data_IF_901838163795
#
_entry.id   IF_901838163795
#
_cell.length_a   1.000
_cell.length_b   1.000
_cell.length_c   1.000
_cell.angle_alpha   90.00
_cell.angle_beta   90.00
_cell.angle_gamma   90.00
#
_symmetry.space_group_name_H-M   'P 1'
#
loop_
_entity.id
_entity.type
_entity.pdbx_description
1 polymer ?
#
# COMPACT_ATOMS: atom_id res chain seq x y z
N UNK A 1 -10.37 -1.57 -7.28
CA UNK A 1 -8.80 -1.66 -6.56
C UNK A 1 -9.04 -3.08 -6.11
N UNK A 2 -10.24 -4.24 -5.33
CA UNK A 2 -9.75 -5.57 -5.32
C UNK A 2 -9.42 -6.64 -6.61
N UNK A 3 -10.27 -6.31 -7.70
CA UNK A 3 -10.12 -7.20 -8.38
C UNK A 3 -8.66 -6.72 -9.29
N UNK A 4 -8.45 -5.83 -9.52
CA UNK A 4 -6.56 -5.49 -10.08
C UNK A 4 -5.65 -6.02 -8.92
N UNK A 5 -5.98 -5.97 -7.70
CA UNK A 5 -4.92 -6.39 -6.75
C UNK A 5 -5.43 -8.31 -6.77
N UNK A 6 -6.48 -9.02 -6.74
CA UNK A 6 -6.31 -10.32 -6.99
C UNK A 6 -5.83 -10.57 -8.58
N UNK A 7 -6.21 -10.69 -9.30
CA UNK A 7 -5.83 -10.28 -10.37
C UNK A 7 -4.36 -10.45 -11.30
N UNK A 8 -3.92 -9.07 -10.59
CA UNK A 8 -1.96 -9.40 -10.67
C UNK A 8 -1.76 -10.09 -10.08
N UNK A 9 -2.02 -10.67 -8.56
CA UNK A 9 -1.21 -11.31 -7.84
C UNK A 9 -1.58 -13.19 -8.58
N UNK A 10 -2.46 -13.08 -8.59
CA UNK A 10 -2.72 -14.81 -9.45
C UNK A 10 -2.39 -14.64 -10.57
N UNK A 11 -1.74 -13.68 -10.94
CA UNK A 11 -1.48 -13.88 -12.85
C UNK A 11 0.13 -14.03 -12.66
N UNK A 12 0.71 -13.11 -11.48
CA UNK A 12 2.23 -13.15 -11.05
C UNK A 12 2.74 -14.99 -10.59
N UNK A 13 1.80 -15.78 -10.02
CA UNK A 13 1.92 -16.79 -9.71
C UNK A 13 1.75 -17.98 -10.66
N UNK A 14 1.20 -17.77 -11.59
CA UNK A 14 0.87 -18.26 -12.91
C UNK A 14 2.09 -18.36 -13.66
N UNK A 15 1.98 -17.16 -14.08
CA UNK A 15 3.75 -16.75 -14.39
C UNK A 15 4.86 -17.39 -14.10
N UNK A 16 5.13 -18.01 -12.84
CA UNK A 16 6.21 -18.45 -12.06
C UNK A 16 5.91 -19.53 -12.40
N UNK A 17 4.49 -20.52 -12.23
CA UNK A 17 4.35 -21.97 -12.55
C UNK A 17 4.58 -22.19 -13.75
N UNK A 18 4.55 -21.34 -14.54
CA UNK A 18 4.47 -21.63 -16.24
C UNK A 18 6.28 -21.96 -16.39
N UNK A 19 6.88 -20.85 -15.94
CA UNK A 19 8.30 -20.30 -15.95
C UNK A 19 8.95 -22.15 -15.26
N UNK A 20 8.64 -22.79 -14.34
CA UNK A 20 9.05 -23.83 -13.53
C UNK A 20 8.42 -25.50 -14.34
N UNK A 21 8.10 -24.82 -15.55
CA UNK A 21 7.41 -25.83 -16.83
C UNK A 21 6.10 -26.46 -16.30
N UNK A 22 5.60 -26.10 -15.36
CA UNK A 22 4.09 -26.68 -14.88
C UNK A 22 2.84 -25.58 -16.32
N UNK A 23 2.48 -26.98 -16.99
CA UNK A 23 1.81 -26.31 -18.01
C UNK A 23 0.18 -26.13 -17.40
N UNK A 24 -0.57 -25.35 -17.92
CA UNK A 24 -2.07 -25.29 -17.58
C UNK A 24 -1.89 -25.32 -16.00
N UNK A 25 -1.64 -24.69 -15.16
CA UNK A 25 -1.23 -24.55 -14.02
C UNK A 25 -2.42 -23.45 -13.17
N UNK A 26 -3.36 -23.75 -12.11
CA UNK A 26 -4.31 -23.17 -12.01
C UNK A 26 -4.06 -22.83 -10.15
N UNK A 27 -4.45 -21.53 -9.96
CA UNK A 27 -3.95 -20.84 -8.58
C UNK A 27 -5.12 -20.27 -8.12
N UNK A 28 -5.45 -20.11 -6.44
CA UNK A 28 -6.83 -19.43 -5.87
C UNK A 28 -6.06 -18.71 -5.15
N UNK A 29 -6.95 -17.94 -4.30
CA UNK A 29 -6.89 -16.94 -2.93
C UNK A 29 -8.09 -16.53 -2.75
N UNK A 30 -8.08 -16.07 -1.04
CA UNK A 30 -9.04 -15.90 0.01
C UNK A 30 -8.62 -14.49 0.02
N UNK A 31 -9.58 -13.57 -0.01
CA UNK A 31 -9.03 -12.01 -0.13
C UNK A 31 -10.66 -11.66 0.67
N UNK A 32 -10.16 -10.68 1.74
CA UNK A 32 -10.74 -10.14 2.99
C UNK A 32 -10.42 -8.73 2.62
N UNK A 33 -11.58 -8.11 2.67
CA UNK A 33 -11.80 -6.51 2.69
C UNK A 33 -11.55 -6.40 3.73
N UNK A 34 -10.45 -5.60 5.07
CA UNK A 34 -10.62 -5.02 6.22
C UNK A 34 -10.74 -3.54 6.19
N UNK A 35 -11.66 -2.81 6.74
CA UNK A 35 -12.53 -1.36 6.30
C UNK A 35 -12.15 -0.90 7.77
N UNK A 36 -10.78 -0.73 8.93
CA UNK A 36 -10.24 -0.55 10.34
C UNK A 36 -9.22 0.21 9.96
N UNK A 37 -9.31 1.38 10.74
CA UNK A 37 -8.61 2.63 10.61
C UNK A 37 -8.58 3.16 12.61
N UNK A 38 -7.42 3.71 12.87
CA UNK A 38 -8.04 4.30 14.26
C UNK A 38 -8.44 5.82 14.05
N UNK A 39 -9.47 6.41 14.78
CA UNK A 39 -10.05 7.66 14.41
C UNK A 39 -11.16 7.07 13.17
N UNK A 40 -12.15 8.19 13.07
CA UNK A 40 -13.24 7.64 11.85
C UNK A 40 -12.68 7.31 10.50
N UNK A 41 -11.12 7.36 10.28
CA UNK A 41 -10.04 6.99 9.25
C UNK A 41 -11.03 5.09 8.69
N UNK A 42 -11.20 5.65 7.47
CA UNK A 42 -11.61 4.02 6.99
C UNK A 42 -10.56 3.58 5.87
N UNK A 43 -9.62 3.08 6.53
CA UNK A 43 -8.64 2.66 5.91
C UNK A 43 -8.80 1.37 5.70
N UNK A 44 -9.06 0.96 4.34
CA UNK A 44 -9.46 0.00 3.49
C UNK A 44 -7.91 -0.71 3.08
N UNK A 45 -8.16 -2.48 3.67
CA UNK A 45 -6.95 -2.81 3.54
C UNK A 45 -7.64 -4.40 2.57
N UNK A 46 -6.98 -5.03 2.17
CA UNK A 46 -6.94 -6.62 1.32
C UNK A 46 -6.27 -7.40 2.26
N UNK A 47 -6.60 -8.16 2.93
CA UNK A 47 -5.72 -9.10 3.49
C UNK A 47 -6.10 -10.52 2.07
N UNK A 48 -5.13 -11.36 2.14
CA UNK A 48 -4.75 -12.34 1.18
C UNK A 48 -4.21 -13.61 1.75
N UNK A 49 -4.92 -14.74 1.35
CA UNK A 49 -4.71 -15.89 1.38
C UNK A 49 -4.64 -16.89 -0.34
N UNK A 50 -3.09 -17.40 -0.13
CA UNK A 50 -3.01 -17.50 -1.65
C UNK A 50 -2.51 -19.18 -1.34
N UNK A 51 -2.70 -19.62 -2.68
CA UNK A 51 -2.28 -20.75 -2.63
C UNK A 51 -0.73 -20.93 -2.92
N UNK A 52 0.54 -21.45 -2.02
CA UNK A 52 1.78 -21.78 -2.34
C UNK A 52 2.11 -22.89 -3.50
N UNK A 53 1.37 -22.72 -4.89
CA UNK A 53 1.10 -23.39 -6.07
C UNK A 53 0.11 -23.56 -6.34
N UNK A 54 0.47 -24.45 -7.46
CA UNK A 54 -1.14 -24.39 -8.64
C UNK A 54 -1.56 -25.99 -8.90
N UNK A 55 -2.91 -26.03 -9.18
CA UNK A 55 -3.09 -27.22 -9.54
C UNK A 55 -3.36 -27.57 -11.17
N UNK A 56 -2.34 -28.61 -11.50
CA UNK A 56 -2.20 -28.82 -12.82
C UNK A 56 -3.21 -30.03 -12.98
N UNK A 57 -3.41 -30.34 -14.13
CA UNK A 57 -4.24 -31.76 -14.94
C UNK A 57 -3.64 -31.83 -16.48
N UNK A 58 -3.57 -33.31 -16.50
CA UNK A 58 -3.01 -33.52 -17.73
C UNK A 58 -4.08 -33.67 -18.97
N UNK A 59 -5.43 -33.36 -18.49
CA UNK A 59 -6.67 -32.86 -19.05
C UNK A 59 -7.88 -33.32 -18.49
N UNK A 60 -9.18 -32.70 -19.28
CA UNK A 60 -10.17 -32.15 -18.65
C UNK A 60 -10.65 -33.17 -17.00
N UNK A 61 -10.02 -34.37 -17.52
CA UNK A 61 -10.82 -35.50 -16.68
C UNK A 61 -10.23 -36.22 -15.98
N UNK A 62 -8.94 -35.84 -16.00
CA UNK A 62 -7.84 -36.33 -14.92
C UNK A 62 -7.83 -35.78 -13.89
N UNK A 63 -7.67 -36.35 -12.74
CA UNK A 63 -7.18 -36.15 -11.08
C UNK A 63 -6.36 -35.04 -10.98
N UNK A 64 -6.47 -33.69 -10.79
CA UNK A 64 -5.66 -32.18 -10.24
C UNK A 64 -4.88 -32.56 -9.41
N UNK A 65 -3.71 -32.34 -10.34
CA UNK A 65 -2.36 -32.58 -9.39
C UNK A 65 -1.90 -31.11 -8.78
N UNK A 66 -1.59 -31.53 -7.42
CA UNK A 66 -0.66 -29.83 -6.44
C UNK A 66 0.67 -30.00 -6.90
N UNK A 67 0.99 -29.03 -7.54
CA UNK A 67 2.23 -28.54 -7.77
C UNK A 67 2.69 -26.91 -6.60
N UNK A 68 4.24 -27.97 -6.03
CA UNK A 68 4.11 -26.68 -5.33
C UNK A 68 4.80 -25.30 -5.75
N UNK A 69 4.98 -24.43 -5.41
CA UNK A 69 5.53 -23.58 -6.19
C UNK A 69 7.19 -23.02 -5.29
N UNK A 70 7.59 -22.62 -5.97
CA UNK A 70 9.37 -22.33 -5.70
C UNK A 70 8.88 -21.05 -4.59
N UNK A 71 9.66 -21.21 -3.41
CA UNK A 71 9.63 -20.29 -2.43
C UNK A 71 9.26 -18.86 -2.90
N UNK A 72 8.78 -17.94 -2.62
CA UNK A 72 9.10 -16.56 -2.94
C UNK A 72 9.96 -15.95 -1.95
N UNK A 73 10.48 -14.82 -2.99
CA UNK A 73 11.98 -14.65 -2.92
C UNK A 73 11.65 -12.64 -2.36
N UNK A 74 12.65 -11.96 -2.57
CA UNK A 74 12.06 -10.74 -2.40
C UNK A 74 12.13 -9.51 -3.47
N UNK A 75 13.07 -10.08 -4.70
CA UNK A 75 12.22 -9.82 -5.84
C UNK A 75 11.04 -9.72 -6.43
N UNK A 76 10.57 -11.51 -6.04
CA UNK A 76 9.32 -11.59 -6.70
C UNK A 76 8.23 -10.35 -5.58
N UNK A 77 8.52 -10.45 -4.67
CA UNK A 77 7.72 -9.16 -3.77
C UNK A 77 7.85 -7.74 -4.93
N UNK A 78 9.02 -7.13 -4.81
CA UNK A 78 8.91 -6.11 -5.85
C UNK A 78 8.57 -5.76 -6.69
N UNK A 79 8.72 -7.10 -7.73
CA UNK A 79 7.83 -7.42 -9.11
C UNK A 79 6.39 -7.40 -8.66
N UNK A 80 5.97 -7.90 -7.85
CA UNK A 80 4.56 -7.59 -7.74
C UNK A 80 4.05 -6.46 -7.27
N UNK A 81 4.66 -5.52 -6.17
CA UNK A 81 4.27 -4.52 -5.56
C UNK A 81 4.07 -3.59 -7.06
N UNK A 82 5.44 -3.24 -7.95
CA UNK A 82 5.74 -2.72 -9.04
C UNK A 82 4.37 -3.03 -10.07
N UNK A 83 4.15 -4.07 -10.10
CA UNK A 83 3.07 -4.23 -11.24
C UNK A 83 1.83 -3.29 -10.81
N UNK A 84 1.17 -3.93 -9.51
CA UNK A 84 0.39 -3.71 -8.09
C UNK A 84 0.10 -2.22 -8.77
N UNK A 85 1.05 -1.34 -7.95
CA UNK A 85 1.53 0.12 -7.96
C UNK A 85 1.27 0.59 -9.80
N UNK A 86 1.45 0.50 -10.71
CA UNK A 86 1.04 0.72 -11.96
C UNK A 86 0.03 1.26 -12.37
N UNK A 87 -0.85 -0.81 -12.14
CA UNK A 87 -2.11 -1.29 -12.35
C UNK A 87 -2.96 -0.45 -11.48
N UNK A 88 -2.85 0.14 -10.30
CA UNK A 88 -3.52 0.83 -9.36
C UNK A 88 -3.70 2.14 -10.09
N UNK A 89 -2.79 2.79 -10.06
CA UNK A 89 -2.09 4.39 -10.43
C UNK A 89 -3.14 4.47 -11.97
N UNK A 90 -3.12 3.60 -12.52
CA UNK A 90 -3.59 3.61 -14.35
C UNK A 90 -4.91 3.73 -13.90
N UNK A 91 -5.80 2.66 -13.22
CA UNK A 91 -6.91 2.73 -12.81
C UNK A 91 -7.56 3.55 -11.92
N UNK A 92 -6.86 5.07 -11.11
CA UNK A 92 -7.18 5.83 -10.79
C UNK A 92 -6.73 6.97 -11.60
N UNK A 93 -6.61 7.24 -12.00
CA UNK A 93 -6.39 8.34 -13.44
C UNK A 93 -7.52 7.88 -14.03
N UNK A 94 -7.60 6.77 -14.77
CA UNK A 94 -8.88 6.71 -15.84
C UNK A 94 -10.48 7.17 -14.89
N UNK A 95 -9.99 6.47 -13.90
CA UNK A 95 -11.66 6.98 -13.03
C UNK A 95 -11.63 8.34 -12.35
N UNK A 96 -10.56 9.26 -12.95
CA UNK A 96 -10.26 10.57 -12.04
C UNK A 96 -10.30 10.99 -10.73
N UNK A 97 -9.84 9.89 -10.42
CA UNK A 97 -9.71 9.95 -8.52
C UNK A 97 -8.20 9.88 -7.91
N UNK A 98 -7.13 10.23 -9.25
CA UNK A 98 -6.12 11.03 -8.54
C UNK A 98 -5.63 12.62 -9.45
N UNK A 99 -5.37 13.10 -8.38
CA UNK A 99 -5.35 14.91 -8.97
C UNK A 99 -4.61 15.05 -10.48
N UNK A 100 -5.12 15.32 -11.21
CA UNK A 100 -4.12 15.89 -12.26
C UNK A 100 -3.06 16.68 -11.25
N UNK A 101 -1.52 16.49 -11.68
CA UNK A 101 -0.71 17.45 -11.06
C UNK A 101 -1.19 18.29 -11.90
N UNK A 102 -1.65 19.68 -11.14
CA UNK A 102 -1.82 20.72 -11.29
C UNK A 102 -3.48 20.55 -12.17
N UNK A 103 -4.51 21.18 -12.15
CA UNK A 103 -5.60 21.90 -12.72
C UNK A 103 -6.85 22.26 -11.73
N UNK A 104 -6.82 23.49 -11.53
CA UNK A 104 -8.47 24.05 -11.38
C UNK A 104 -9.52 23.06 -12.15
N UNK A 105 -10.84 22.98 -10.80
CA UNK A 105 -11.76 22.05 -11.69
C UNK A 105 -12.95 21.51 -10.92
N UNK A 106 -13.99 22.75 -10.85
CA UNK A 106 -15.30 22.18 -9.79
C UNK A 106 -14.60 21.33 -8.79
N UNK A 107 -14.99 22.27 -7.62
CA UNK A 107 -15.04 21.02 -6.56
C UNK A 107 -16.31 20.49 -6.19
N UNK A 108 -16.66 19.11 -6.52
CA UNK A 108 -17.96 18.35 -6.15
C UNK A 108 -17.86 18.49 -4.78
N UNK A 109 -18.92 20.05 -4.43
CA UNK A 109 -19.54 20.00 -3.25
C UNK A 109 -19.87 18.42 -2.48
N UNK A 110 -19.43 17.98 -1.44
CA UNK A 110 -20.19 16.98 -0.89
C UNK A 110 -21.62 17.28 -0.30
N UNK A 111 -21.99 16.73 -0.35
CA UNK A 111 -23.41 16.45 0.45
C UNK A 111 -23.65 16.58 1.90
N UNK A 112 -21.99 16.58 2.68
CA UNK A 112 -21.82 16.95 4.00
C UNK A 112 -20.76 17.22 3.99
N UNK A 113 -20.37 18.66 3.81
CA UNK A 113 -19.27 19.07 3.50
C UNK A 113 -18.18 18.81 4.97
N UNK A 114 -18.33 19.43 5.77
CA UNK A 114 -17.95 18.64 7.17
C UNK A 114 -17.22 17.70 7.34
N UNK A 115 -18.16 16.65 7.11
CA UNK A 115 -17.97 15.14 7.51
C UNK A 115 -16.78 14.75 6.47
N UNK A 116 -17.19 15.13 5.05
CA UNK A 116 -16.53 15.03 3.92
C UNK A 116 -14.99 15.21 4.33
N UNK A 117 -14.50 17.01 4.89
CA UNK A 117 -13.11 17.25 5.52
C UNK A 117 -13.12 16.12 6.65
N UNK A 118 -13.63 16.47 7.68
CA UNK A 118 -13.40 15.24 8.29
C UNK A 118 -12.63 13.98 8.44
N UNK A 119 -13.62 13.29 7.33
CA UNK A 119 -12.93 12.31 6.56
C UNK A 119 -11.74 12.26 5.82
N UNK A 120 -10.94 13.68 4.84
CA UNK A 120 -9.75 13.81 4.36
C UNK A 120 -9.10 14.01 5.24
N UNK A 121 -9.09 14.90 5.97
CA UNK A 121 -8.11 14.89 7.39
C UNK A 121 -7.47 13.91 8.31
N UNK A 122 -8.73 12.68 8.29
CA UNK A 122 -8.47 11.26 8.74
C UNK A 122 -7.17 10.54 7.67
N UNK A 123 -7.87 10.71 6.74
CA UNK A 123 -7.25 9.63 5.96
C UNK A 123 -5.56 10.14 6.02
N UNK A 124 -5.27 11.52 5.42
CA UNK A 124 -4.09 12.36 5.95
C UNK A 124 -3.80 12.31 6.92
N UNK A 125 -4.20 11.90 7.79
CA UNK A 125 -3.38 11.47 9.62
C UNK A 125 -3.73 13.05 9.93
N UNK A 126 -4.21 14.12 9.68
CA UNK A 126 -4.53 15.61 10.36
C UNK A 126 -5.90 16.10 11.12
N UNK A 127 -5.50 16.94 11.79
CA UNK A 127 -6.46 17.57 12.55
C UNK A 127 -7.16 18.54 11.33
N UNK A 128 -8.85 18.35 11.51
CA UNK A 128 -9.78 18.35 10.67
C UNK A 128 -9.93 19.86 11.10
N UNK A 129 -10.45 20.15 12.36
CA UNK A 129 -11.24 21.60 12.86
C UNK A 129 -10.18 21.66 14.16
N UNK A 130 -10.36 23.31 14.41
CA UNK A 130 -10.20 23.89 15.70
C UNK A 130 -8.44 24.26 15.25
N UNK A 131 -7.98 25.14 16.80
CA UNK A 131 -7.12 26.04 16.28
C UNK A 131 -5.25 24.99 15.49
N UNK A 132 -5.50 23.71 15.44
CA UNK A 132 -4.62 22.76 14.56
C UNK A 132 -4.89 22.30 13.63
N UNK A 133 -5.72 22.50 13.19
CA UNK A 133 -6.49 22.31 11.53
C UNK A 133 -5.33 22.43 11.13
N UNK A 134 -5.38 21.12 9.68
CA UNK A 134 -4.15 20.80 8.80
C UNK A 134 -3.07 20.37 9.71
N UNK A 135 -2.67 20.60 10.82
CA UNK A 135 -1.60 19.91 11.27
C UNK A 135 -1.79 18.62 11.64
N UNK A 136 -0.50 17.69 11.82
CA UNK A 136 0.02 16.27 12.03
C UNK A 136 -0.61 15.70 13.21
N UNK A 137 -2.07 14.93 13.60
CA UNK A 137 -2.21 14.34 14.52
C UNK A 137 -0.95 13.81 15.31
N UNK A 138 -0.67 14.09 16.52
CA UNK A 138 0.25 13.09 17.70
C UNK A 138 -0.33 11.79 18.23
N UNK A 139 0.69 11.44 17.56
CA UNK A 139 1.01 10.10 18.19
C UNK A 139 1.33 9.35 19.06
N UNK A 140 0.94 9.04 20.51
CA UNK A 140 1.64 8.36 21.28
C UNK A 140 2.01 7.34 21.56
N UNK A 141 3.57 7.58 21.76
CA UNK A 141 4.57 6.15 21.63
C UNK A 141 5.63 6.64 20.55
N UNK A 142 5.26 7.94 19.78
CA UNK A 142 6.44 8.25 19.10
C UNK A 142 7.36 9.40 20.17
N UNK A 143 8.67 8.48 20.79
CA UNK A 143 9.65 8.94 21.12
C UNK A 143 10.26 10.00 20.12
N UNK A 144 10.25 11.83 20.47
CA UNK A 144 11.30 13.15 19.81
C UNK A 144 12.59 12.12 20.20
N UNK A 145 13.06 11.29 19.19
CA UNK A 145 14.40 11.23 19.11
C UNK A 145 14.80 12.98 18.68
N UNK A 146 14.98 13.79 19.25
CA UNK A 146 15.19 15.26 18.99
C UNK A 146 17.00 14.92 19.04
N UNK A 147 17.58 14.65 17.74
CA UNK A 147 18.90 14.56 17.60
C UNK A 147 19.16 16.37 17.62
N UNK A 148 19.51 16.88 18.73
CA UNK A 148 19.87 18.08 18.52
C UNK A 148 20.79 18.90 17.42
N UNK A 149 20.39 19.93 17.10
CA UNK A 149 21.41 20.63 15.93
C UNK A 149 22.61 20.53 15.68
N UNK A 150 23.51 20.10 15.13
CA UNK A 150 25.34 19.91 15.33
C UNK A 150 25.50 21.36 15.79
N UNK A 151 25.73 21.77 17.22
CA UNK A 151 26.75 23.00 17.57
C UNK A 151 27.85 22.64 17.18
N UNK A 152 28.59 23.66 15.97
CA UNK A 152 30.06 23.71 15.91
C UNK A 152 30.31 23.82 16.80
N UNK A 153 31.44 23.46 17.58
CA UNK A 153 32.67 23.44 18.08
C UNK A 153 33.32 24.45 17.50
N UNK A 154 33.30 25.52 18.25
CA UNK A 154 34.58 26.64 17.88
C UNK A 154 35.43 26.61 18.43
N UNK A 155 36.53 26.09 17.94
CA UNK A 155 37.79 25.99 18.69
C UNK A 155 38.21 26.66 19.67
N UNK A 156 38.93 26.53 20.98
CA UNK A 156 39.48 27.21 22.24
C UNK A 156 40.82 27.66 21.86
N UNK A 157 40.57 29.11 21.98
CA UNK A 157 41.61 30.21 21.75
C UNK A 157 42.97 29.65 23.15
N UNK A 158 44.40 29.31 22.88
CA UNK A 158 45.04 28.64 23.68
C UNK A 158 45.91 29.75 24.25
N UNK A 159 45.34 30.96 25.07
CA UNK A 159 45.89 31.77 26.13
C UNK A 159 45.05 32.27 27.15
N UNK A 160 45.26 31.83 28.30
CA UNK A 160 45.40 32.36 29.27
C UNK A 160 45.39 31.59 30.55
N UNK A 161 45.75 30.76 31.64
CA UNK A 161 45.76 30.27 32.99
C UNK A 161 47.18 30.77 33.86
N UNK A 162 47.08 30.81 34.73
CA UNK A 162 46.73 31.58 35.45
C UNK A 162 48.03 32.91 35.87
#
# INVERSE_FOLDING_TARGET
>A
MRRIFVRTLLGCLGERAESAGITAGRTGAVVVAQRFGSAINLNLYFQALVLDGVYSSAGPFSRPVFQRAEPLTDQHVVEITTRLHRRILRYLTRCGRLPKAELDGDEVQPDEPLLAELYAAAVQGRVAIGEQSGASVERVGRSRDARPPGGVRKPADPSSSP
#
